data_IF_021719982927
#
_entry.id   IF_021719982927
#
_cell.length_a   1.000
_cell.length_b   1.000
_cell.length_c   1.000
_cell.angle_alpha   90.00
_cell.angle_beta   90.00
_cell.angle_gamma   90.00
#
_symmetry.space_group_name_H-M   'P 1'
#
loop_
_entity.id
_entity.type
_entity.pdbx_description
1 polymer ?
#
# COMPACT_ATOMS: atom_id res chain seq x y z
N UNK A 1 10.19 -60.86 -16.00
CA UNK A 1 9.84 -60.05 -14.31
C UNK A 1 10.65 -58.31 -14.83
N UNK A 2 10.11 -58.08 -15.06
CA UNK A 2 10.09 -56.33 -15.67
C UNK A 2 9.27 -55.30 -14.76
N UNK A 3 10.24 -54.42 -13.65
CA UNK A 3 8.94 -53.61 -13.38
C UNK A 3 9.38 -51.99 -14.13
N UNK A 4 9.09 -51.36 -14.85
CA UNK A 4 8.81 -49.95 -15.63
C UNK A 4 7.41 -49.78 -14.33
N UNK A 5 7.66 -48.54 -13.25
CA UNK A 5 6.87 -47.99 -12.78
C UNK A 5 6.09 -47.10 -13.72
N UNK A 6 4.89 -47.41 -14.21
CA UNK A 6 3.91 -46.42 -15.26
C UNK A 6 3.52 -45.34 -14.34
N UNK A 7 3.38 -43.98 -14.33
CA UNK A 7 2.21 -43.34 -14.37
C UNK A 7 2.90 -41.77 -15.14
N UNK A 8 2.44 -42.12 -16.67
CA UNK A 8 2.97 -41.47 -17.65
C UNK A 8 1.84 -40.31 -17.66
N UNK A 9 2.38 -38.79 -18.22
CA UNK A 9 1.52 -38.14 -19.49
C UNK A 9 2.47 -37.69 -20.26
N UNK A 10 2.53 -38.27 -21.81
CA UNK A 10 2.94 -37.91 -22.80
C UNK A 10 1.56 -37.39 -23.43
N UNK A 11 2.43 -35.70 -23.15
CA UNK A 11 1.19 -35.14 -24.18
C UNK A 11 1.88 -34.43 -24.99
N UNK A 12 1.78 -34.86 -26.64
CA UNK A 12 1.19 -33.94 -27.60
C UNK A 12 2.87 -32.96 -27.85
N UNK A 13 3.04 -33.30 -29.11
CA UNK A 13 3.97 -31.91 -30.04
C UNK A 13 3.91 -30.45 -29.78
N UNK A 14 5.20 -30.38 -28.80
CA UNK A 14 5.84 -29.30 -28.53
C UNK A 14 6.61 -28.41 -29.47
N UNK A 15 6.26 -27.22 -29.78
CA UNK A 15 7.22 -26.88 -30.76
C UNK A 15 8.03 -26.65 -30.08
N UNK A 16 9.86 -27.36 -30.57
CA UNK A 16 10.95 -27.07 -29.68
C UNK A 16 11.24 -26.33 -28.10
N UNK A 17 10.57 -27.34 -26.69
CA UNK A 17 10.83 -26.73 -25.87
C UNK A 17 12.07 -25.91 -25.82
N UNK A 18 11.86 -24.41 -25.85
CA UNK A 18 12.93 -23.52 -25.14
C UNK A 18 13.19 -23.73 -23.71
N UNK A 19 12.55 -23.88 -23.03
CA UNK A 19 12.66 -23.57 -21.17
C UNK A 19 11.82 -25.08 -20.71
N UNK A 20 12.41 -25.46 -19.71
CA UNK A 20 12.12 -26.14 -18.37
C UNK A 20 12.09 -25.61 -17.11
N UNK A 21 10.74 -25.65 -16.18
CA UNK A 21 10.83 -25.27 -14.59
C UNK A 21 11.47 -26.74 -14.31
N UNK A 22 12.52 -26.50 -13.54
CA UNK A 22 13.62 -27.70 -12.69
C UNK A 22 12.50 -27.49 -11.25
N UNK A 23 12.38 -26.84 -10.62
CA UNK A 23 11.35 -26.74 -9.60
C UNK A 23 10.88 -25.63 -8.93
N UNK A 24 9.62 -25.43 -8.19
CA UNK A 24 9.12 -24.21 -7.80
C UNK A 24 9.34 -24.51 -6.21
N UNK A 25 8.94 -23.25 -5.71
CA UNK A 25 8.98 -23.14 -4.35
C UNK A 25 7.88 -21.71 -4.32
N UNK A 26 7.12 -22.11 -3.37
CA UNK A 26 6.00 -21.25 -2.83
C UNK A 26 6.67 -20.35 -1.91
N UNK A 27 6.43 -18.88 -1.69
CA UNK A 27 6.97 -18.11 -0.96
C UNK A 27 6.23 -17.23 -0.54
N UNK A 28 6.33 -16.54 0.36
CA UNK A 28 5.71 -15.50 0.92
C UNK A 28 5.49 -14.67 -0.24
N UNK A 29 4.52 -13.85 -0.79
CA UNK A 29 4.42 -13.44 -2.17
C UNK A 29 3.97 -13.52 -3.54
N UNK A 30 4.51 -15.18 -2.93
CA UNK A 30 3.82 -15.94 -4.29
C UNK A 30 4.60 -17.05 -4.50
N UNK A 31 5.25 -17.16 -5.83
CA UNK A 31 6.49 -18.42 -6.53
C UNK A 31 8.04 -18.03 -6.60
N UNK A 32 8.91 -18.98 -6.47
CA UNK A 32 10.27 -18.62 -7.46
C UNK A 32 10.51 -19.64 -8.22
N UNK A 33 10.79 -19.72 -9.70
CA UNK A 33 10.41 -20.62 -10.37
C UNK A 33 12.35 -20.58 -10.58
N UNK A 34 12.44 -22.31 -10.82
CA UNK A 34 14.08 -22.45 -11.08
C UNK A 34 13.98 -22.55 -12.59
N UNK A 35 14.65 -21.85 -13.78
CA UNK A 35 13.94 -22.04 -15.04
C UNK A 35 14.83 -22.34 -15.46
N UNK A 36 15.38 -23.13 -16.51
CA UNK A 36 16.33 -23.86 -17.13
C UNK A 36 16.08 -23.52 -18.80
N UNK A 37 16.83 -22.74 -19.92
CA UNK A 37 17.16 -22.53 -21.12
C UNK A 37 17.64 -24.05 -21.78
N UNK A 38 16.90 -24.74 -21.94
CA UNK A 38 17.06 -26.02 -23.07
C UNK A 38 16.94 -25.96 -24.14
N UNK A 39 16.75 -24.55 -25.17
CA UNK A 39 17.51 -24.69 -26.26
C UNK A 39 18.77 -24.24 -26.74
N UNK A 40 18.74 -23.56 -27.72
CA UNK A 40 20.31 -23.30 -28.45
C UNK A 40 20.44 -22.14 -28.39
N UNK A 41 19.58 -21.59 -28.05
CA UNK A 41 19.78 -19.64 -28.14
C UNK A 41 18.74 -18.88 -26.98
N UNK A 42 19.65 -17.89 -26.27
CA UNK A 42 19.46 -17.06 -25.39
C UNK A 42 17.86 -16.51 -25.47
N UNK A 43 16.79 -16.90 -24.53
CA UNK A 43 15.64 -16.48 -24.21
C UNK A 43 15.00 -16.03 -22.90
N UNK A 44 14.49 -14.87 -23.35
CA UNK A 44 13.43 -14.10 -22.36
C UNK A 44 12.57 -14.48 -21.68
N UNK A 45 12.78 -14.26 -20.65
CA UNK A 45 10.94 -14.64 -19.90
C UNK A 45 10.90 -13.03 -19.15
N UNK A 46 9.31 -12.80 -19.95
CA UNK A 46 9.05 -11.21 -19.40
C UNK A 46 7.66 -11.54 -18.80
N UNK A 47 7.12 -12.83 -18.60
CA UNK A 47 5.44 -12.64 -18.08
C UNK A 47 5.31 -14.14 -17.45
N UNK A 48 4.51 -14.02 -16.56
CA UNK A 48 3.74 -15.65 -15.83
C UNK A 48 2.25 -15.61 -15.98
N UNK A 49 1.87 -16.16 -16.18
CA UNK A 49 0.64 -16.53 -15.82
C UNK A 49 -0.09 -17.48 -15.14
N UNK A 50 -0.98 -16.79 -13.60
CA UNK A 50 -1.23 -17.84 -12.82
C UNK A 50 -2.69 -18.43 -12.86
N UNK A 51 -2.98 -19.28 -12.71
CA UNK A 51 -4.49 -19.69 -12.39
C UNK A 51 -4.86 -20.96 -11.54
N UNK A 52 -4.93 -20.30 -10.22
CA UNK A 52 -6.01 -20.98 -9.63
C UNK A 52 -6.91 -22.17 -9.73
N UNK A 53 -6.35 -23.73 -9.80
CA UNK A 53 -7.77 -24.72 -10.28
C UNK A 53 -8.81 -24.62 -9.82
N UNK A 54 -9.92 -24.83 -10.72
CA UNK A 54 -11.46 -24.82 -10.35
C UNK A 54 -11.92 -23.13 -10.46
N UNK A 55 -11.00 -22.55 -10.28
CA UNK A 55 -11.59 -20.88 -10.28
C UNK A 55 -11.77 -20.20 -11.98
N UNK A 56 -11.20 -20.85 -12.87
CA UNK A 56 -11.31 -20.76 -14.00
C UNK A 56 -10.69 -19.38 -14.86
N UNK A 57 -10.79 -18.51 -13.58
CA UNK A 57 -9.68 -16.98 -13.98
C UNK A 57 -7.86 -17.52 -14.35
N UNK A 58 -7.53 -16.73 -15.20
CA UNK A 58 -6.08 -16.49 -15.66
C UNK A 58 -5.46 -15.28 -15.20
N UNK A 59 -4.70 -15.35 -14.27
CA UNK A 59 -4.04 -13.58 -14.05
C UNK A 59 -2.84 -13.50 -14.89
N UNK A 60 -2.79 -12.54 -15.65
CA UNK A 60 -1.53 -11.82 -15.92
C UNK A 60 -0.53 -11.47 -15.14
N UNK A 61 0.93 -11.93 -15.02
CA UNK A 61 1.90 -11.21 -14.17
C UNK A 61 3.45 -10.81 -14.94
N UNK A 62 3.27 -9.75 -15.40
CA UNK A 62 4.45 -9.06 -15.70
C UNK A 62 5.36 -9.09 -14.89
N UNK A 63 6.04 -10.01 -15.24
CA UNK A 63 7.92 -10.28 -14.83
C UNK A 63 8.96 -9.05 -15.04
N UNK A 64 9.83 -8.94 -14.18
CA UNK A 64 11.42 -8.22 -14.38
C UNK A 64 11.74 -9.09 -15.70
N UNK A 65 12.02 -8.67 -16.62
CA UNK A 65 12.74 -9.46 -17.77
C UNK A 65 14.10 -10.17 -17.46
N UNK A 66 14.07 -11.74 -17.48
CA UNK A 66 15.40 -12.15 -17.17
C UNK A 66 15.42 -13.08 -18.49
N UNK A 67 16.95 -12.97 -18.97
CA UNK A 67 17.18 -13.32 -20.15
C UNK A 67 18.14 -14.49 -19.56
N UNK A 68 18.17 -15.65 -20.28
CA UNK A 68 18.98 -17.03 -20.12
C UNK A 68 19.49 -16.98 -21.24
N UNK A 69 20.59 -17.47 -21.17
CA UNK A 69 21.65 -17.86 -22.36
C UNK A 69 21.16 -19.67 -22.38
N UNK A 70 21.75 -20.39 -23.93
CA UNK A 70 21.30 -21.46 -23.83
C UNK A 70 22.50 -22.44 -22.53
N UNK A 71 21.60 -23.44 -22.16
CA UNK A 71 21.78 -24.00 -21.17
C UNK A 71 22.01 -23.42 -19.13
N UNK A 72 21.42 -22.40 -19.50
CA UNK A 72 21.55 -21.64 -17.94
C UNK A 72 20.39 -21.42 -17.40
N UNK A 73 20.29 -21.91 -15.85
CA UNK A 73 19.30 -21.64 -14.78
C UNK A 73 19.46 -20.61 -14.44
N UNK A 74 18.43 -20.30 -14.31
CA UNK A 74 17.81 -18.51 -13.00
C UNK A 74 16.76 -19.11 -12.53
N UNK A 75 17.21 -18.36 -11.85
CA UNK A 75 15.87 -17.85 -10.67
C UNK A 75 14.74 -16.82 -11.03
N UNK A 76 13.53 -17.13 -11.41
CA UNK A 76 12.18 -16.37 -11.46
C UNK A 76 11.47 -16.24 -10.48
N UNK A 77 11.21 -14.85 -9.83
CA UNK A 77 10.32 -14.58 -9.15
C UNK A 77 9.03 -13.97 -10.05
N UNK A 78 7.54 -14.58 -9.13
CA UNK A 78 6.51 -14.64 -9.96
C UNK A 78 5.23 -14.02 -8.88
N UNK A 79 5.54 -12.67 -8.16
CA UNK A 79 4.32 -12.25 -7.69
C UNK A 79 3.37 -12.43 -7.35
N UNK A 80 2.79 -13.31 -6.62
CA UNK A 80 1.58 -13.45 -6.55
C UNK A 80 1.04 -13.46 -4.73
N UNK A 81 0.23 -12.30 -4.45
CA UNK A 81 -0.03 -12.32 -2.91
C UNK A 81 -0.97 -13.44 -2.04
N UNK A 82 -1.71 -13.76 -3.09
CA UNK A 82 -3.12 -14.59 -2.79
C UNK A 82 -2.53 -15.96 -2.95
N UNK A 83 -1.31 -16.80 -2.51
CA UNK A 83 -0.81 -17.97 -2.81
C UNK A 83 -1.44 -18.56 -1.14
N UNK A 84 -2.06 -19.73 -1.71
CA UNK A 84 -2.60 -20.48 -0.73
C UNK A 84 -1.75 -22.20 -0.57
N UNK A 85 -1.68 -22.24 0.90
CA UNK A 85 -1.68 -23.98 0.94
C UNK A 85 -2.51 -24.52 0.66
N UNK A 86 -2.38 -25.72 0.48
CA UNK A 86 -3.18 -26.87 0.04
C UNK A 86 -3.86 -26.75 -1.36
N UNK A 87 -3.55 -25.51 -1.78
CA UNK A 87 -4.59 -25.31 -3.54
C UNK A 87 -3.36 -25.51 -4.55
N UNK A 88 -4.03 -25.66 -5.62
CA UNK A 88 -3.36 -26.37 -7.15
C UNK A 88 -3.35 -25.25 -8.21
N UNK A 89 -2.11 -24.83 -8.57
CA UNK A 89 -2.12 -23.91 -9.62
C UNK A 89 -1.78 -24.04 -10.83
N UNK A 90 -2.06 -23.46 -11.78
CA UNK A 90 -1.46 -23.53 -13.26
C UNK A 90 -0.65 -22.52 -13.34
N UNK A 91 0.81 -23.16 -13.66
CA UNK A 91 1.97 -21.86 -13.90
C UNK A 91 2.07 -22.46 -15.40
N UNK A 92 2.09 -20.56 -15.84
CA UNK A 92 2.98 -20.45 -16.98
C UNK A 92 3.71 -19.41 -17.54
N UNK A 93 4.74 -19.98 -18.00
CA UNK A 93 5.49 -18.82 -18.32
C UNK A 93 6.02 -18.71 -20.06
N UNK A 94 5.41 -17.12 -20.26
CA UNK A 94 5.75 -16.96 -22.08
C UNK A 94 6.79 -16.26 -21.47
N UNK A 95 8.02 -16.49 -23.16
CA UNK A 95 9.37 -15.71 -23.55
C UNK A 95 8.57 -14.61 -24.56
N UNK A 96 9.56 -13.94 -24.97
CA UNK A 96 9.49 -13.33 -26.16
C UNK A 96 9.54 -13.50 -27.87
N UNK A 97 9.89 -15.31 -27.63
CA UNK A 97 10.04 -15.94 -28.78
C UNK A 97 8.79 -16.84 -28.55
N UNK A 98 7.23 -16.56 -28.21
CA UNK A 98 6.38 -17.09 -28.46
C UNK A 98 6.48 -18.65 -27.53
N UNK A 99 7.41 -18.86 -26.85
CA UNK A 99 7.64 -20.51 -26.18
C UNK A 99 6.66 -20.05 -24.87
N UNK A 100 5.68 -21.28 -24.70
CA UNK A 100 4.95 -21.51 -23.64
C UNK A 100 5.20 -22.61 -22.94
N UNK A 101 5.24 -22.16 -21.67
CA UNK A 101 5.75 -23.72 -20.34
C UNK A 101 4.56 -23.49 -19.32
N UNK A 102 4.05 -24.54 -19.19
CA UNK A 102 3.10 -24.85 -18.61
C UNK A 102 3.45 -26.20 -17.62
N UNK A 103 2.62 -26.34 -15.84
CA UNK A 103 2.63 -27.11 -15.21
C UNK A 103 1.56 -27.06 -13.71
N UNK A 104 0.93 -27.65 -13.41
CA UNK A 104 0.34 -27.57 -12.02
C UNK A 104 1.61 -28.22 -11.23
N UNK A 105 1.32 -26.70 -10.17
CA UNK A 105 2.13 -27.11 -9.17
C UNK A 105 0.87 -26.93 -7.27
N UNK A 106 0.77 -27.69 -6.86
CA UNK A 106 0.59 -28.06 -5.52
C UNK A 106 0.94 -27.44 -4.46
N UNK A 107 0.56 -26.62 -3.80
CA UNK A 107 0.98 -25.69 -2.43
C UNK A 107 1.26 -26.36 -1.13
N UNK A 108 2.59 -26.83 -0.93
CA UNK A 108 1.95 -28.34 0.01
C UNK A 108 2.62 -27.22 1.42
N UNK A 109 3.79 -26.05 1.17
CA UNK A 109 3.86 -25.36 2.13
C UNK A 109 4.58 -23.95 1.82
N UNK A 110 4.17 -22.93 2.28
CA UNK A 110 4.78 -21.60 1.97
C UNK A 110 5.91 -21.12 3.17
N UNK A 111 6.99 -20.85 2.39
CA UNK A 111 8.34 -20.03 2.90
C UNK A 111 8.14 -19.17 3.74
N UNK A 112 8.47 -18.62 4.44
CA UNK A 112 9.01 -17.26 4.49
C UNK A 112 10.29 -16.59 3.53
N UNK A 113 9.54 -15.60 2.93
CA UNK A 113 10.44 -14.70 2.41
C UNK A 113 10.43 -13.45 2.75
N UNK A 114 11.74 -12.90 3.58
CA UNK A 114 11.86 -11.30 4.03
C UNK A 114 12.19 -10.31 3.11
N UNK A 115 11.82 -10.36 1.69
CA UNK A 115 12.17 -9.20 0.51
C UNK A 115 10.62 -9.70 -0.03
N UNK A 116 10.31 -7.74 -0.96
CA UNK A 116 9.07 -8.00 -1.70
C UNK A 116 9.88 -8.76 -3.23
N UNK A 117 9.25 -9.98 -3.49
CA UNK A 117 9.40 -10.65 -4.34
C UNK A 117 9.34 -9.88 -6.02
N UNK A 118 10.27 -9.77 -6.79
CA UNK A 118 10.52 -9.23 -7.52
C UNK A 118 11.40 -8.11 -7.49
N UNK A 119 11.49 -7.55 -7.04
CA UNK A 119 12.45 -6.37 -6.23
C UNK A 119 14.10 -6.62 -6.16
N UNK A 120 14.66 -6.59 -7.28
CA UNK A 120 16.23 -6.54 -6.86
C UNK A 120 17.20 -6.00 -6.06
N UNK A 121 16.38 -5.05 -5.58
CA UNK A 121 17.78 -4.23 -4.95
C UNK A 121 16.21 -3.50 -3.32
N UNK A 122 17.14 -3.55 -2.25
CA UNK A 122 16.38 -2.71 -1.08
C UNK A 122 17.54 -1.83 -0.30
N UNK A 123 17.65 -0.87 0.26
CA UNK A 123 18.49 -0.46 1.22
C UNK A 123 17.60 -0.26 2.66
N UNK A 124 18.16 -0.57 3.67
CA UNK A 124 17.83 -0.15 5.15
C UNK A 124 18.17 1.59 5.39
N UNK A 125 16.90 1.75 5.97
CA UNK A 125 16.68 3.03 6.47
C UNK A 125 16.54 3.19 8.27
N UNK A 126 17.32 3.32 8.60
CA UNK A 126 16.32 3.78 10.20
C UNK A 126 16.48 5.08 10.68
N UNK A 127 15.05 5.26 10.93
CA UNK A 127 14.39 6.68 11.53
C UNK A 127 14.82 6.52 13.23
N UNK A 128 15.04 7.85 13.30
CA UNK A 128 15.18 7.99 14.93
C UNK A 128 13.87 8.03 15.46
N UNK A 129 13.77 7.81 17.01
CA UNK A 129 12.81 7.93 17.75
C UNK A 129 12.22 9.57 17.87
N UNK A 130 10.71 10.05 18.58
CA UNK A 130 10.36 10.95 18.30
C UNK A 130 10.82 11.48 19.58
N UNK A 131 11.09 12.81 20.14
CA UNK A 131 11.37 13.26 21.22
C UNK A 131 10.24 14.44 22.05
N UNK A 132 9.15 13.74 21.16
CA UNK A 132 7.69 14.01 22.05
C UNK A 132 7.36 12.72 22.55
N UNK A 133 7.64 11.30 22.77
CA UNK A 133 7.49 9.85 22.90
C UNK A 133 6.97 9.38 21.70
N UNK A 134 6.44 8.04 22.35
CA UNK A 134 6.50 7.36 20.60
C UNK A 134 5.00 8.10 20.12
N UNK A 135 4.98 7.63 18.54
CA UNK A 135 4.08 8.27 17.75
C UNK A 135 3.61 7.05 16.64
N UNK A 136 2.46 7.29 16.69
CA UNK A 136 1.82 5.94 15.27
C UNK A 136 1.04 7.23 13.51
N UNK A 137 1.42 6.08 12.71
CA UNK A 137 0.93 6.41 11.76
C UNK A 137 1.42 8.00 11.23
N UNK A 138 2.70 8.12 11.57
CA UNK A 138 3.19 9.82 11.16
C UNK A 138 3.94 9.53 10.24
N UNK A 139 3.95 10.88 9.06
CA UNK A 139 4.20 10.76 7.66
C UNK A 139 6.22 10.94 8.04
N UNK A 140 6.58 10.45 7.00
CA UNK A 140 8.28 10.84 6.83
C UNK A 140 8.75 11.27 5.36
N UNK A 141 8.85 12.02 5.36
CA UNK A 141 9.72 13.13 4.13
C UNK A 141 10.71 12.04 3.46
N UNK A 142 10.78 11.58 2.25
CA UNK A 142 12.39 10.84 1.82
C UNK A 142 12.62 11.86 0.55
N UNK A 143 13.47 11.98 0.00
CA UNK A 143 14.09 12.51 -1.31
C UNK A 143 14.55 11.72 -1.62
N UNK A 144 14.05 10.89 -2.47
CA UNK A 144 14.34 9.50 -3.61
C UNK A 144 15.78 9.87 -4.70
N UNK A 145 16.63 10.26 -4.73
CA UNK A 145 17.41 10.55 -5.95
C UNK A 145 17.67 9.24 -7.12
N UNK A 146 17.03 9.42 -8.22
CA UNK A 146 17.67 8.38 -9.18
C UNK A 146 19.46 8.35 -9.56
N UNK A 147 20.29 8.88 -9.10
CA UNK A 147 21.79 9.11 -9.09
C UNK A 147 22.48 8.38 -8.03
N UNK A 148 24.02 8.94 -8.09
CA UNK A 148 24.81 8.14 -7.28
C UNK A 148 24.65 9.35 -5.48
N UNK A 149 25.39 8.96 -5.09
CA UNK A 149 25.13 9.82 -3.83
C UNK A 149 25.32 9.49 -2.31
N UNK A 150 25.32 9.87 -1.21
CA UNK A 150 25.10 9.50 0.06
C UNK A 150 23.73 9.46 0.82
N UNK A 151 23.90 8.61 1.80
CA UNK A 151 22.12 8.63 2.20
C UNK A 151 22.55 9.64 3.44
N UNK A 152 21.62 10.84 3.42
CA UNK A 152 21.88 11.60 4.89
C UNK A 152 20.67 12.11 5.13
N UNK A 153 19.88 12.22 6.33
CA UNK A 153 18.28 12.73 6.50
C UNK A 153 17.72 11.79 5.57
N UNK A 154 16.97 12.77 4.79
CA UNK A 154 15.47 12.38 4.04
C UNK A 154 16.13 11.50 2.87
N UNK A 155 17.40 12.17 2.26
CA UNK A 155 17.75 11.60 1.17
C UNK A 155 18.58 10.32 1.00
N UNK A 156 18.18 9.86 -0.42
CA UNK A 156 18.55 7.99 -0.50
C UNK A 156 18.67 8.02 -2.41
N UNK A 157 19.75 7.75 -2.31
CA UNK A 157 20.09 7.35 -3.40
C UNK A 157 20.30 6.01 -3.77
N UNK A 158 19.71 5.92 -5.34
CA UNK A 158 19.54 4.77 -5.85
C UNK A 158 20.63 4.51 -7.00
N UNK A 159 21.54 5.05 -7.42
CA UNK A 159 23.03 4.63 -8.25
C UNK A 159 22.21 4.41 -9.76
N UNK A 160 21.24 4.58 -10.05
CA UNK A 160 20.54 4.71 -11.51
C UNK A 160 20.04 2.97 -11.70
N UNK A 161 19.43 2.68 -10.67
CA UNK A 161 19.10 1.31 -10.73
C UNK A 161 17.36 1.11 -10.15
N UNK A 162 16.53 2.29 -9.71
CA UNK A 162 14.96 2.59 -9.83
C UNK A 162 14.75 2.70 -11.20
N UNK A 163 13.41 3.11 -11.85
CA UNK A 163 12.94 2.96 -13.00
C UNK A 163 12.97 4.76 -12.63
N UNK A 164 13.58 5.69 -14.25
CA UNK A 164 13.46 6.98 -13.92
C UNK A 164 12.07 7.77 -13.58
N UNK A 165 11.21 7.27 -13.65
CA UNK A 165 9.75 7.73 -13.16
C UNK A 165 9.42 7.16 -11.53
N UNK A 166 10.58 6.57 -11.11
CA UNK A 166 10.66 6.19 -9.90
C UNK A 166 9.00 5.61 -9.39
N UNK A 167 8.51 4.47 -10.21
CA UNK A 167 7.36 3.68 -9.72
C UNK A 167 7.37 2.83 -9.33
N UNK A 168 9.09 1.98 -9.62
CA UNK A 168 8.93 0.64 -8.64
C UNK A 168 10.12 0.97 -7.10
N UNK A 169 10.09 2.04 -6.35
CA UNK A 169 9.82 2.52 -5.33
C UNK A 169 9.02 1.78 -4.49
N UNK A 170 9.23 1.49 -3.57
CA UNK A 170 8.68 0.83 -2.54
C UNK A 170 9.19 0.83 -1.53
N UNK A 171 8.16 0.92 -0.32
CA UNK A 171 8.82 1.00 1.20
C UNK A 171 7.89 -0.02 2.28
N UNK A 172 8.77 -0.45 3.13
CA UNK A 172 8.49 -1.84 4.13
C UNK A 172 9.01 -1.79 5.17
N UNK A 173 8.35 -2.20 6.36
CA UNK A 173 8.61 -2.68 7.51
C UNK A 173 9.82 -3.56 7.48
N UNK A 174 10.32 -3.34 8.76
CA UNK A 174 11.68 -4.36 8.84
C UNK A 174 11.27 -5.65 9.08
N UNK A 175 10.19 -6.34 8.74
CA UNK A 175 10.08 -7.60 7.96
C UNK A 175 10.63 -8.00 6.83
N UNK A 176 10.40 -7.07 5.90
CA UNK A 176 11.10 -6.54 4.57
C UNK A 176 9.59 -7.23 3.76
N UNK A 177 8.48 -7.08 4.17
CA UNK A 177 7.49 -7.69 3.64
C UNK A 177 6.26 -7.00 3.82
N UNK A 178 6.03 -6.18 4.55
CA UNK A 178 4.99 -5.21 5.01
C UNK A 178 5.39 -4.38 4.59
N UNK A 179 4.48 -3.92 3.39
CA UNK A 179 4.44 -2.82 2.12
C UNK A 179 4.13 -1.10 3.16
N UNK A 180 4.23 0.22 3.03
CA UNK A 180 4.00 1.07 3.70
C UNK A 180 3.41 2.16 2.87
N UNK A 181 1.94 2.73 3.11
CA UNK A 181 1.61 3.82 2.23
C UNK A 181 2.20 4.94 1.72
N UNK A 182 2.27 5.27 0.45
CA UNK A 182 3.18 6.51 0.00
C UNK A 182 2.69 7.33 -0.83
N UNK A 183 3.32 8.49 -0.95
CA UNK A 183 2.29 9.57 -1.91
C UNK A 183 3.57 10.52 -2.32
N UNK A 184 3.98 10.44 -3.51
CA UNK A 184 4.73 11.18 -4.29
C UNK A 184 4.44 12.25 -4.67
N UNK A 185 4.84 13.28 -3.59
CA UNK A 185 4.67 14.79 -3.72
C UNK A 185 4.77 15.66 -5.26
N UNK A 186 6.09 15.22 -5.49
CA UNK A 186 6.84 15.94 -6.78
C UNK A 186 7.88 15.05 -6.91
N UNK A 187 8.44 15.27 -8.43
CA UNK A 187 8.94 14.43 -8.87
C UNK A 187 9.84 14.85 -10.10
N UNK A 188 11.35 14.61 -10.39
CA UNK A 188 11.88 15.19 -11.94
C UNK A 188 12.22 13.58 -12.47
N UNK A 189 11.32 13.11 -13.58
CA UNK A 189 12.24 11.99 -13.99
C UNK A 189 13.59 11.72 -14.66
N UNK A 190 14.42 10.74 -13.69
CA UNK A 190 15.69 10.81 -14.10
C UNK A 190 16.57 11.51 -12.95
N UNK A 191 16.02 12.16 -12.12
CA UNK A 191 16.96 12.89 -10.95
C UNK A 191 16.11 12.76 -9.88
N UNK A 192 15.23 13.27 -9.50
CA UNK A 192 14.49 13.09 -7.60
C UNK A 192 13.33 12.83 -7.90
N UNK A 193 12.87 12.55 -6.76
CA UNK A 193 11.10 12.54 -6.28
C UNK A 193 11.22 12.49 -4.85
N UNK A 194 9.96 12.95 -4.24
CA UNK A 194 9.83 13.69 -2.83
C UNK A 194 9.03 12.41 -2.36
N UNK A 195 8.88 11.49 -1.73
CA UNK A 195 8.01 10.79 -0.76
C UNK A 195 7.82 10.93 0.26
N UNK A 196 6.48 10.92 0.55
CA UNK A 196 5.65 11.03 2.15
C UNK A 196 5.65 9.42 2.14
N UNK A 197 6.06 9.08 3.15
CA UNK A 197 5.64 7.82 3.60
C UNK A 197 4.91 7.41 4.81
N UNK A 198 3.66 6.88 5.19
CA UNK A 198 3.38 6.98 6.68
C UNK A 198 3.90 5.64 7.32
N UNK A 199 4.53 6.15 8.10
CA UNK A 199 5.31 5.05 9.42
C UNK A 199 3.96 4.79 10.34
N UNK A 200 3.60 3.11 10.60
CA UNK A 200 3.02 3.08 11.52
C UNK A 200 3.47 3.28 13.11
N UNK A 201 4.03 2.70 13.22
CA UNK A 201 5.27 3.12 14.68
C UNK A 201 6.45 3.18 15.27
N UNK A 202 6.26 5.13 14.99
CA UNK A 202 7.76 5.56 15.88
C UNK A 202 7.87 5.80 17.10
N UNK A 203 8.89 4.95 17.58
CA UNK A 203 9.26 5.00 18.87
C UNK A 203 9.80 6.38 19.66
N UNK A 204 10.09 6.54 20.93
CA UNK A 204 10.44 7.57 21.40
C UNK A 204 11.88 7.66 21.46
N UNK A 205 12.65 8.57 21.71
CA UNK A 205 14.41 8.86 21.67
C UNK A 205 14.24 8.41 22.82
N UNK A 206 16.08 7.47 22.51
CA UNK A 206 16.86 7.17 21.49
C UNK A 206 16.51 6.13 20.72
N UNK A 207 15.41 5.22 21.08
CA UNK A 207 15.28 4.20 20.15
C UNK A 207 15.28 4.55 18.54
N UNK A 208 15.04 3.47 17.87
CA UNK A 208 14.93 3.57 16.51
C UNK A 208 14.05 2.38 15.22
N UNK A 209 13.28 3.04 14.66
CA UNK A 209 12.41 1.85 14.17
C UNK A 209 13.26 1.61 12.68
N UNK A 210 13.17 0.56 12.22
CA UNK A 210 13.83 0.02 10.60
C UNK A 210 12.99 0.14 9.81
N UNK A 211 13.18 0.66 8.17
CA UNK A 211 12.36 0.43 7.07
C UNK A 211 12.85 -0.08 6.34
N UNK A 212 13.04 -0.53 5.05
CA UNK A 212 13.68 -0.66 3.83
C UNK A 212 12.95 0.23 2.87
N UNK A 213 13.78 0.50 2.07
CA UNK A 213 13.75 1.20 0.57
C UNK A 213 13.94 0.58 -0.79
N UNK A 214 12.90 -0.27 -1.38
CA UNK A 214 13.18 -1.14 -2.44
C UNK A 214 12.88 -0.94 -3.47
N UNK A 215 13.69 -1.13 -4.81
CA UNK A 215 13.99 -0.49 -6.26
C UNK A 215 14.35 -1.80 -7.15
N UNK A 216 14.42 -1.56 -8.52
CA UNK A 216 14.71 -2.42 -9.40
C UNK A 216 14.04 -3.21 -9.55
N UNK A 217 12.79 -3.03 -10.10
CA UNK A 217 11.33 -3.79 -10.30
C UNK A 217 10.89 -3.07 -11.80
N UNK A 218 11.61 -3.38 -12.84
CA UNK A 218 11.69 -2.57 -14.06
C UNK A 218 9.58 -2.85 -14.32
N UNK A 219 8.98 -3.99 -14.15
CA UNK A 219 7.54 -4.23 -14.36
C UNK A 219 6.59 -3.42 -13.46
N UNK A 220 7.04 -2.97 -12.18
CA UNK A 220 6.52 -2.12 -11.24
C UNK A 220 5.42 -1.10 -11.61
N UNK A 221 4.09 -0.55 -11.32
CA UNK A 221 3.57 0.59 -11.55
C UNK A 221 3.61 1.42 -10.06
N UNK A 222 3.51 2.72 -10.33
CA UNK A 222 3.22 3.27 -8.89
C UNK A 222 2.18 2.90 -8.01
N UNK A 223 2.41 2.44 -6.78
CA UNK A 223 1.30 2.62 -5.77
C UNK A 223 1.34 3.85 -4.93
N UNK A 224 1.81 5.01 -5.20
CA UNK A 224 1.56 6.02 -4.73
C UNK A 224 -0.21 6.44 -4.78
N UNK A 225 -0.27 7.02 -3.31
CA UNK A 225 -1.60 6.97 -3.08
C UNK A 225 -2.05 8.19 -1.54
N UNK A 226 -1.93 9.72 -1.91
CA UNK A 226 -2.38 10.46 -1.02
C UNK A 226 -2.87 10.35 0.50
N UNK A 227 -4.17 9.78 -0.33
CA UNK A 227 -5.32 9.77 1.16
C UNK A 227 -5.01 8.46 1.79
N UNK A 228 -4.25 6.99 1.34
CA UNK A 228 -3.41 6.24 2.26
C UNK A 228 -2.22 6.57 3.14
N UNK A 229 -2.20 7.84 2.09
CA UNK A 229 -0.75 8.02 3.14
C UNK A 229 -0.79 9.14 4.58
N UNK A 230 -1.97 9.90 3.72
CA UNK A 230 -2.03 10.97 4.77
C UNK A 230 -3.98 10.60 5.02
N UNK A 231 -4.01 9.58 6.10
CA UNK A 231 -5.14 9.13 6.79
C UNK A 231 -6.03 10.49 7.78
N UNK A 232 -5.54 11.48 8.04
CA UNK A 232 -5.76 12.45 8.38
C UNK A 232 -6.20 13.57 7.63
N UNK A 233 -7.24 13.78 7.98
CA UNK A 233 -8.51 14.72 7.36
C UNK A 233 -9.11 15.98 8.32
N UNK A 234 -8.68 17.55 8.35
CA UNK A 234 -10.12 18.43 8.88
C UNK A 234 -11.14 18.24 8.00
N UNK A 235 -11.84 18.18 8.36
CA UNK A 235 -13.48 18.52 8.14
C UNK A 235 -13.93 20.08 8.44
N UNK A 236 -14.67 20.61 7.47
CA UNK A 236 -15.08 21.76 7.52
C UNK A 236 -16.28 21.85 7.01
N UNK A 237 -17.68 21.78 7.76
CA UNK A 237 -19.14 21.78 6.62
C UNK A 237 -19.76 22.41 7.67
N UNK A 238 -20.58 22.99 6.84
CA UNK A 238 -21.92 23.82 7.21
C UNK A 238 -22.93 22.61 7.52
N UNK A 239 -23.74 23.34 8.53
CA UNK A 239 -25.02 22.52 9.09
C UNK A 239 -25.95 23.64 9.03
N UNK A 240 -27.21 22.81 8.79
CA UNK A 240 -28.45 23.54 9.10
C UNK A 240 -28.96 23.21 10.73
N UNK A 241 -28.74 23.62 11.84
CA UNK A 241 -29.23 23.26 13.34
C UNK A 241 -30.87 23.41 13.23
N UNK A 242 -31.46 22.26 13.91
CA UNK A 242 -33.29 22.83 13.62
C UNK A 242 -33.41 23.37 14.64
N UNK A 243 -34.72 24.27 14.90
CA UNK A 243 -35.47 24.70 15.44
C UNK A 243 -35.30 23.78 16.69
N UNK A 244 -35.18 24.51 18.03
CA UNK A 244 -35.56 23.67 18.69
C UNK A 244 -37.17 23.81 19.32
N UNK A 245 -37.68 22.57 19.82
CA UNK A 245 -38.47 22.31 20.15
C UNK A 245 -39.23 22.27 21.93
N UNK A 246 -38.15 22.19 22.81
CA UNK A 246 -37.93 22.19 24.10
C UNK A 246 -36.48 22.89 24.34
N UNK A 247 -36.25 23.70 25.35
CA UNK A 247 -35.20 24.36 26.21
C UNK A 247 -34.10 23.23 26.42
N UNK A 248 -32.87 23.51 25.46
CA UNK A 248 -31.51 22.34 26.25
C UNK A 248 -32.04 21.41 24.97
N UNK A 249 -32.58 21.18 24.23
CA UNK A 249 -32.30 20.08 22.74
C UNK A 249 -30.93 20.05 22.36
N UNK A 250 -30.91 18.76 21.82
CA UNK A 250 -29.66 18.84 21.65
C UNK A 250 -29.89 17.82 19.96
N UNK A 251 -28.81 18.18 19.19
CA UNK A 251 -29.25 17.31 17.88
C UNK A 251 -27.89 16.77 17.60
N UNK A 252 -27.46 15.66 17.52
CA UNK A 252 -26.56 14.69 16.30
C UNK A 252 -26.47 14.86 14.73
N UNK A 253 -24.99 15.48 14.55
CA UNK A 253 -24.58 15.16 13.07
C UNK A 253 -23.49 14.18 13.44
N UNK A 254 -23.30 13.68 11.85
CA UNK A 254 -22.46 13.02 11.65
C UNK A 254 -21.09 13.57 10.77
N UNK A 255 -20.01 13.13 11.01
CA UNK A 255 -18.69 13.44 9.95
C UNK A 255 -19.24 13.03 8.85
N UNK A 256 -18.78 13.37 7.71
CA UNK A 256 -18.62 12.68 6.63
C UNK A 256 -17.44 12.22 6.30
N UNK A 257 -16.59 11.64 7.09
CA UNK A 257 -15.91 10.36 7.20
C UNK A 257 -15.19 10.51 8.73
N UNK A 258 -14.94 8.67 9.04
CA UNK A 258 -14.59 8.65 10.39
C UNK A 258 -12.98 8.84 10.53
N UNK A 259 -13.06 9.82 11.93
CA UNK A 259 -11.82 10.12 12.16
C UNK A 259 -10.98 9.04 13.22
N UNK A 260 -9.85 8.69 12.96
CA UNK A 260 -9.19 7.71 13.56
C UNK A 260 -9.07 8.04 15.57
N UNK A 261 -9.50 8.94 15.59
CA UNK A 261 -9.59 9.23 17.12
C UNK A 261 -10.77 10.47 17.38
N UNK A 262 -11.54 10.80 18.25
CA UNK A 262 -12.46 11.91 18.39
C UNK A 262 -12.11 12.90 18.16
N UNK A 263 -12.32 13.67 17.34
CA UNK A 263 -11.61 15.29 16.69
C UNK A 263 -11.79 16.14 18.04
N UNK A 264 -11.14 16.91 17.82
CA UNK A 264 -11.50 18.41 18.29
C UNK A 264 -12.70 19.30 17.65
N UNK A 265 -13.93 19.57 18.27
CA UNK A 265 -14.69 20.38 17.67
C UNK A 265 -14.75 21.66 17.64
N UNK A 266 -14.67 22.58 16.86
CA UNK A 266 -15.12 24.25 16.55
C UNK A 266 -16.18 24.30 15.72
N UNK A 267 -16.90 25.11 16.57
CA UNK A 267 -18.33 25.49 15.88
C UNK A 267 -19.03 26.91 15.92
N UNK A 268 -19.41 27.39 14.87
CA UNK A 268 -19.79 28.92 15.35
C UNK A 268 -20.77 29.02 14.40
N UNK A 269 -21.95 29.90 14.83
CA UNK A 269 -23.33 30.53 13.83
C UNK A 269 -22.81 31.49 12.80
N UNK A 270 -22.79 30.74 11.45
CA UNK A 270 -22.82 31.48 10.24
C UNK A 270 -23.46 32.94 10.57
N UNK A 271 -22.56 33.95 9.85
CA UNK A 271 -23.39 35.50 10.09
C UNK A 271 -24.37 35.95 9.18
N UNK A 272 -25.08 34.91 9.09
CA UNK A 272 -26.67 35.12 8.78
C UNK A 272 -27.75 35.89 9.65
N UNK A 273 -27.81 37.10 8.97
CA UNK A 273 -28.69 38.06 10.08
C UNK A 273 -30.42 37.13 10.38
N UNK A 274 -30.40 36.07 11.29
CA UNK A 274 -31.93 35.51 11.51
C UNK A 274 -32.26 36.19 12.29
N UNK A 275 -31.90 36.38 13.29
CA UNK A 275 -32.53 37.26 14.09
C UNK A 275 -31.14 38.26 15.04
N UNK A 276 -31.70 39.26 15.87
CA UNK A 276 -31.14 40.61 16.46
C UNK A 276 -30.55 39.56 18.11
N UNK A 277 -30.34 38.20 18.22
CA UNK A 277 -30.31 37.88 19.47
C UNK A 277 -29.06 37.03 19.88
N UNK A 278 -28.22 36.99 20.78
CA UNK A 278 -27.14 36.60 20.80
C UNK A 278 -26.98 35.04 20.99
N UNK A 279 -26.38 33.94 20.73
CA UNK A 279 -26.28 32.49 20.82
C UNK A 279 -25.12 32.25 21.24
N UNK A 280 -24.65 31.34 21.74
CA UNK A 280 -23.68 30.32 22.18
C UNK A 280 -24.11 28.85 21.39
N UNK A 281 -23.06 28.45 21.05
CA UNK A 281 -22.94 26.93 20.66
C UNK A 281 -22.47 25.95 21.52
N UNK A 282 -23.07 24.65 22.21
CA UNK A 282 -22.34 24.10 23.06
C UNK A 282 -22.48 22.13 22.41
N UNK A 283 -21.07 22.12 22.67
CA UNK A 283 -20.91 20.70 22.03
C UNK A 283 -20.66 19.62 22.75
N UNK A 284 -20.89 18.19 23.11
CA UNK A 284 -20.37 17.03 23.86
C UNK A 284 -20.50 15.75 22.66
N UNK A 285 -19.98 15.06 23.93
CA UNK A 285 -20.11 13.29 22.98
C UNK A 285 -19.41 13.23 21.67
N UNK A 286 -18.44 14.03 21.91
CA UNK A 286 -17.51 13.66 20.20
C UNK A 286 -17.31 12.38 20.57
N UNK A 287 -17.42 12.04 19.27
CA UNK A 287 -17.11 10.50 18.65
C UNK A 287 -16.08 10.51 17.36
N UNK A 288 -15.70 9.29 16.93
CA UNK A 288 -14.58 9.06 15.81
C UNK A 288 -15.92 9.55 14.72
N UNK A 289 -17.33 9.34 14.83
CA UNK A 289 -18.05 9.53 13.75
C UNK A 289 -19.19 10.44 13.99
N UNK A 290 -18.89 11.32 15.15
CA UNK A 290 -20.16 11.97 15.30
C UNK A 290 -20.10 13.25 16.58
N UNK A 291 -20.40 14.24 16.38
CA UNK A 291 -21.20 14.91 17.82
C UNK A 291 -22.35 15.26 18.18
N UNK A 292 -22.43 15.92 19.61
CA UNK A 292 -23.89 16.27 19.60
C UNK A 292 -23.80 17.71 19.67
N UNK A 293 -24.37 18.21 19.39
CA UNK A 293 -24.55 20.30 19.49
C UNK A 293 -25.57 20.95 19.72
N UNK A 294 -25.98 21.95 20.39
CA UNK A 294 -27.53 22.70 20.30
C UNK A 294 -26.83 24.23 20.39
N UNK A 295 -27.88 25.19 20.46
CA UNK A 295 -27.89 26.50 20.20
C UNK A 295 -27.90 26.16 22.35
N UNK A 296 -27.41 27.52 22.55
CA UNK A 296 -27.71 27.95 23.74
C UNK A 296 -28.46 29.89 23.66
N UNK A 297 -28.87 30.35 24.26
CA UNK A 297 -29.29 31.87 25.00
C UNK A 297 -28.79 31.79 25.99
N UNK A 298 -28.29 33.04 26.40
CA UNK A 298 -27.80 33.55 27.86
C UNK A 298 -28.89 33.23 28.99
N UNK A 299 -28.18 33.38 29.98
CA UNK A 299 -29.29 32.45 31.60
C UNK A 299 -30.25 33.12 31.83
N UNK A 300 -31.00 34.39 30.66
CA UNK A 300 -32.25 34.95 30.88
C UNK A 300 -33.32 35.06 30.36
N UNK A 301 -33.64 33.02 29.48
CA UNK A 301 -34.26 33.30 28.35
C UNK A 301 -34.92 32.23 28.17
N UNK A 302 -35.73 31.44 27.54
CA UNK A 302 -36.70 30.17 27.48
C UNK A 302 -35.45 29.24 26.58
N UNK A 303 -34.41 29.93 26.16
CA UNK A 303 -33.56 28.53 26.01
C UNK A 303 -33.71 27.91 24.35
N UNK A 304 -34.71 28.60 23.76
CA UNK A 304 -35.30 28.52 22.73
C UNK A 304 -35.35 29.19 21.27
N UNK A 305 -34.57 28.67 20.21
CA UNK A 305 -33.93 29.27 19.53
C UNK A 305 -34.17 28.60 17.69
N UNK A 306 -34.83 29.23 16.72
CA UNK A 306 -35.08 29.32 15.55
C UNK A 306 -33.89 28.30 14.67
N UNK A 307 -34.41 28.05 12.96
CA UNK A 307 -33.08 27.09 12.77
C UNK A 307 -32.11 28.46 12.32
N UNK A 308 -30.45 27.94 12.31
CA UNK A 308 -29.77 28.94 12.12
C UNK A 308 -28.71 27.60 11.42
N UNK A 309 -28.00 28.40 10.56
CA UNK A 309 -27.04 27.79 9.71
C UNK A 309 -25.20 28.04 10.71
N UNK A 310 -24.55 26.78 11.01
CA UNK A 310 -23.81 26.81 11.77
C UNK A 310 -22.60 25.67 10.74
N UNK A 311 -20.80 26.60 11.03
CA UNK A 311 -20.08 25.69 10.46
C UNK A 311 -19.25 25.53 11.90
N UNK A 312 -18.82 24.34 11.48
CA UNK A 312 -18.02 23.31 11.95
C UNK A 312 -16.82 23.69 11.94
N UNK A 313 -15.59 22.98 12.50
CA UNK A 313 -14.17 22.68 12.14
C UNK A 313 -14.21 21.63 12.93
N UNK A 314 -13.81 19.89 12.52
CA UNK A 314 -13.36 19.04 12.94
C UNK A 314 -11.61 18.73 12.63
N UNK A 315 -10.99 18.89 13.47
CA UNK A 315 -9.45 18.36 13.97
C UNK A 315 -9.22 17.14 14.43
N UNK A 316 -8.25 16.35 13.76
CA UNK A 316 -7.80 15.15 14.71
C UNK A 316 -6.78 16.24 15.71
N UNK A 317 -6.51 15.23 16.79
CA UNK A 317 -5.81 15.32 18.19
C UNK A 317 -4.41 15.43 17.50
N UNK A 318 -3.92 16.32 17.81
CA UNK A 318 -2.69 16.41 17.86
C UNK A 318 -1.92 16.80 16.36
N UNK A 319 -2.87 17.96 15.99
CA UNK A 319 -2.59 18.80 14.36
C UNK A 319 -1.62 20.06 15.33
#
# INVERSE_FOLDING_TARGET
MNFLSETGIKSAYAPSKIVVIESVKAVQGGFILYVRNVGVSPVTVDRAYIELLGNGSLEEIVLSPTTLRAGELKEIAVPYYNVERGKCYRIKLTTTSGSIFSMIYEVLEISEYRWLLGWSYRKPHEIVGSTAGSVTNYQIKFIVHFGAGSDVGASVYLNGKCKSDFSDVRFTLSDGVTELPYWIEEKVDGDYAVFWVMIPSIPAYPDKTLIYVYYGNPSAKSNSDKESTFPYFMEVKRITLPRQTYAGQWFSFSFDNEFQAPPIVIAEPDQTFNEIRELRIRLKDITRTSFMIRQQEPSNRDDIHASEDVTYIAVPPGS
#
